data_IF_740135050543
#
_entry.id   IF_740135050543
#
_cell.length_a   1.000
_cell.length_b   1.000
_cell.length_c   1.000
_cell.angle_alpha   90.00
_cell.angle_beta   90.00
_cell.angle_gamma   90.00
#
_symmetry.space_group_name_H-M   'P 1'
#
loop_
_entity.id
_entity.type
_entity.pdbx_description
1 polymer ?
#
# COMPACT_ATOMS: atom_id res chain seq x y z
N UNK A 1 53.11 37.62 -2.71
CA UNK A 1 52.37 38.39 -3.78
C UNK A 1 52.39 39.69 -2.66
N UNK A 2 52.48 40.84 -3.80
CA UNK A 2 53.28 41.95 -3.07
C UNK A 2 51.52 43.03 -3.22
N UNK A 3 51.32 43.77 -1.67
CA UNK A 3 50.39 44.23 -1.24
C UNK A 3 50.06 45.34 -2.95
N UNK A 4 50.95 46.01 -3.66
CA UNK A 4 50.21 47.38 -5.04
C UNK A 4 49.61 46.56 -5.75
N UNK A 5 49.95 45.11 -6.16
CA UNK A 5 48.89 44.39 -6.91
C UNK A 5 47.47 44.17 -6.38
N UNK A 6 47.70 43.99 -5.15
CA UNK A 6 45.74 44.05 -4.74
C UNK A 6 45.25 45.27 -4.54
N UNK A 7 45.74 46.27 -4.53
CA UNK A 7 45.32 47.15 -4.46
C UNK A 7 44.99 47.55 -6.22
N UNK A 8 45.65 47.21 -6.71
CA UNK A 8 45.10 47.60 -8.30
C UNK A 8 43.93 46.46 -8.82
N UNK A 9 43.83 45.41 -8.23
CA UNK A 9 42.94 44.31 -8.59
C UNK A 9 41.47 45.19 -8.02
N UNK A 10 41.27 45.04 -7.07
CA UNK A 10 40.37 45.54 -5.99
C UNK A 10 39.78 47.32 -6.61
N UNK A 11 40.64 48.35 -7.19
CA UNK A 11 40.17 49.22 -7.64
C UNK A 11 39.58 48.71 -8.68
N UNK A 12 40.18 47.69 -10.11
CA UNK A 12 39.46 47.41 -10.92
C UNK A 12 37.95 46.91 -11.19
N UNK A 13 38.38 46.31 -10.32
CA UNK A 13 36.87 45.49 -9.74
C UNK A 13 35.55 46.42 -9.36
N UNK A 14 36.09 47.70 -8.40
CA UNK A 14 35.37 48.63 -8.37
C UNK A 14 34.68 49.86 -9.57
N UNK A 15 35.68 49.66 -10.14
CA UNK A 15 35.26 50.74 -11.57
C UNK A 15 34.58 50.20 -12.59
N UNK A 16 34.47 48.67 -12.38
CA UNK A 16 33.37 47.62 -13.34
C UNK A 16 31.93 47.38 -12.80
N UNK A 17 32.34 47.51 -11.54
CA UNK A 17 31.08 47.92 -11.03
C UNK A 17 29.97 49.16 -10.79
N UNK A 18 30.95 50.01 -10.71
CA UNK A 18 30.00 51.34 -11.27
C UNK A 18 29.79 51.76 -13.00
N UNK A 19 30.89 51.04 -13.54
CA UNK A 19 30.07 51.07 -15.04
C UNK A 19 28.96 50.44 -15.04
N UNK A 20 29.07 49.10 -14.61
CA UNK A 20 28.12 48.17 -14.60
C UNK A 20 26.17 48.50 -14.31
N UNK A 21 26.45 49.49 -12.89
CA UNK A 21 25.41 49.90 -12.33
C UNK A 21 24.74 51.29 -13.50
N UNK A 22 25.97 51.84 -13.82
CA UNK A 22 25.79 53.06 -14.28
C UNK A 22 25.07 52.74 -16.00
N UNK A 23 25.58 51.65 -16.51
CA UNK A 23 24.81 51.73 -17.91
C UNK A 23 23.49 51.02 -17.99
N UNK A 24 23.24 50.37 -17.07
CA UNK A 24 22.14 49.19 -16.49
C UNK A 24 21.29 50.89 -16.40
N UNK A 25 21.16 51.59 -16.09
CA UNK A 25 20.76 52.92 -15.85
C UNK A 25 19.75 54.03 -16.91
N UNK A 26 21.04 53.82 -17.54
CA UNK A 26 20.97 54.53 -18.90
C UNK A 26 20.45 54.09 -19.97
N UNK A 27 20.53 52.64 -20.09
CA UNK A 27 19.30 51.77 -21.22
C UNK A 27 17.90 51.48 -21.05
N UNK A 28 17.43 51.73 -19.72
CA UNK A 28 16.31 50.92 -19.61
C UNK A 28 15.44 52.31 -18.53
N UNK A 29 15.69 53.21 -18.28
CA UNK A 29 15.11 54.66 -17.55
C UNK A 29 13.81 55.12 -19.05
N UNK A 30 12.88 55.33 -19.16
CA UNK A 30 12.15 55.84 -20.27
C UNK A 30 10.75 55.24 -18.72
N UNK A 31 9.76 56.10 -18.27
CA UNK A 31 8.96 55.44 -17.71
C UNK A 31 7.95 55.01 -18.81
N UNK A 32 7.91 53.89 -18.98
CA UNK A 32 6.51 53.55 -20.13
C UNK A 32 5.21 53.46 -18.82
N UNK A 33 4.08 53.92 -19.34
CA UNK A 33 3.20 54.14 -18.53
C UNK A 33 2.60 53.36 -18.02
N UNK A 34 2.11 53.19 -16.50
CA UNK A 34 1.62 52.07 -16.02
C UNK A 34 0.50 51.67 -17.08
N UNK A 35 0.53 50.49 -18.03
CA UNK A 35 -0.55 49.92 -17.88
C UNK A 35 -0.78 48.50 -17.00
N UNK A 36 -1.95 49.33 -16.25
CA UNK A 36 -2.31 47.81 -15.51
C UNK A 36 -2.63 46.76 -16.16
N UNK A 37 -1.96 45.78 -16.33
CA UNK A 37 -2.28 44.43 -17.16
C UNK A 37 -3.06 43.69 -16.66
N UNK A 38 -4.60 43.84 -16.76
CA UNK A 38 -5.63 43.40 -16.15
C UNK A 38 -5.60 41.95 -16.45
N UNK A 39 -4.86 41.15 -15.40
CA UNK A 39 -4.48 39.59 -15.62
C UNK A 39 -5.96 38.86 -15.59
N UNK A 40 -6.79 38.98 -16.85
CA UNK A 40 -7.60 38.31 -17.16
C UNK A 40 -6.93 36.55 -17.00
N UNK A 41 -7.89 36.25 -15.33
CA UNK A 41 -7.79 34.74 -15.44
C UNK A 41 -8.26 33.92 -16.85
N UNK A 42 -7.68 34.09 -17.96
CA UNK A 42 -8.22 33.06 -18.70
C UNK A 42 -8.11 31.36 -18.00
N UNK A 43 -9.60 31.26 -17.59
CA UNK A 43 -9.87 29.99 -17.44
C UNK A 43 -9.42 28.92 -18.90
N UNK A 44 -8.10 27.90 -18.63
CA UNK A 44 -8.07 27.49 -19.66
C UNK A 44 -9.12 26.84 -20.18
N UNK A 45 -10.10 27.47 -21.07
CA UNK A 45 -11.15 26.18 -21.53
C UNK A 45 -9.85 24.75 -22.40
N UNK A 46 -10.70 23.97 -21.18
CA UNK A 46 -9.79 22.52 -22.08
C UNK A 46 -10.94 22.06 -23.02
N UNK A 47 -10.35 22.23 -24.41
CA UNK A 47 -10.99 21.66 -25.68
C UNK A 47 -11.70 20.86 -25.02
N UNK A 48 -12.91 20.01 -25.66
CA UNK A 48 -13.41 18.51 -25.52
C UNK A 48 -12.12 17.24 -25.92
N UNK A 49 -12.20 16.68 -25.07
CA UNK A 49 -11.32 15.19 -25.86
C UNK A 49 -11.93 14.55 -26.69
N UNK A 50 -11.25 14.68 -28.02
CA UNK A 50 -11.76 14.12 -29.57
C UNK A 50 -12.13 12.25 -28.45
N UNK A 51 -13.18 11.62 -29.44
CA UNK A 51 -13.08 9.84 -28.92
C UNK A 51 -11.94 9.16 -28.78
N UNK A 52 -11.43 9.55 -29.55
CA UNK A 52 -10.37 8.55 -30.05
C UNK A 52 -9.19 8.81 -28.43
N UNK A 53 -9.12 10.24 -27.63
CA UNK A 53 -8.16 10.39 -26.89
C UNK A 53 -9.41 10.08 -25.47
N UNK A 54 -10.29 9.72 -25.41
CA UNK A 54 -11.01 9.65 -24.32
C UNK A 54 -11.60 8.10 -24.27
N UNK A 55 -10.10 7.48 -23.87
CA UNK A 55 -10.17 5.79 -23.54
C UNK A 55 -10.57 5.86 -22.43
N UNK A 56 -10.46 4.20 -22.04
CA UNK A 56 -11.32 4.04 -20.85
C UNK A 56 -9.86 4.29 -19.76
N UNK A 57 -8.59 4.49 -19.69
CA UNK A 57 -7.57 4.91 -19.29
C UNK A 57 -8.24 6.29 -18.49
N UNK A 58 -8.40 6.89 -19.51
CA UNK A 58 -8.75 8.70 -19.21
C UNK A 58 -9.86 8.50 -18.78
N UNK A 59 -10.84 7.99 -18.53
CA UNK A 59 -12.49 7.98 -18.08
C UNK A 59 -11.88 7.46 -16.71
N UNK A 60 -11.39 6.00 -16.11
CA UNK A 60 -10.88 5.72 -14.95
C UNK A 60 -10.71 6.49 -14.47
N UNK A 61 -9.30 7.30 -14.76
CA UNK A 61 -8.39 7.88 -13.99
C UNK A 61 -9.37 9.60 -13.85
N UNK A 62 -10.25 9.91 -14.56
CA UNK A 62 -11.07 11.07 -14.20
C UNK A 62 -12.15 10.95 -13.05
N UNK A 63 -12.86 9.65 -13.67
CA UNK A 63 -13.67 8.76 -12.42
C UNK A 63 -13.10 8.42 -10.87
N UNK A 64 -12.21 8.00 -10.72
CA UNK A 64 -11.77 7.62 -9.31
C UNK A 64 -10.32 8.13 -8.93
N UNK A 65 -9.34 8.81 -9.91
CA UNK A 65 -8.36 9.51 -9.64
C UNK A 65 -8.58 10.79 -8.01
N UNK A 66 -9.74 11.56 -8.66
CA UNK A 66 -10.26 12.08 -7.42
C UNK A 66 -9.61 11.67 -5.62
N UNK A 67 -10.38 10.03 -5.61
CA UNK A 67 -10.24 9.67 -4.33
C UNK A 67 -8.90 9.10 -4.09
N UNK A 68 -7.88 9.32 -4.73
CA UNK A 68 -6.55 8.89 -4.59
C UNK A 68 -5.78 10.14 -3.78
N UNK A 69 -5.06 9.81 -2.89
CA UNK A 69 -4.58 10.65 -1.96
C UNK A 69 -3.23 10.30 -1.90
N UNK A 70 -2.22 11.58 -1.37
CA UNK A 70 -0.78 10.88 -1.33
C UNK A 70 -0.42 10.91 0.15
N UNK A 71 -0.07 10.16 1.24
CA UNK A 71 -0.05 10.06 2.11
C UNK A 71 2.14 10.30 2.28
N UNK A 72 2.13 11.68 3.30
CA UNK A 72 3.26 11.53 3.99
C UNK A 72 3.98 11.37 5.55
N UNK A 73 4.65 10.48 5.43
CA UNK A 73 5.12 10.11 7.01
C UNK A 73 6.40 10.68 7.51
N UNK A 74 6.13 11.42 8.51
CA UNK A 74 7.51 12.13 9.56
C UNK A 74 8.11 10.51 10.08
N UNK A 75 9.61 10.16 9.39
CA UNK A 75 10.27 9.01 9.96
C UNK A 75 10.86 9.31 10.86
N UNK A 76 10.93 8.96 12.61
CA UNK A 76 11.97 9.26 13.55
C UNK A 76 12.34 7.92 13.84
N UNK A 77 14.23 8.39 13.78
CA UNK A 77 15.07 7.38 14.73
C UNK A 77 15.88 7.95 16.03
N UNK A 78 16.31 6.95 16.60
CA UNK A 78 17.10 7.16 17.85
C UNK A 78 18.56 6.89 16.98
N UNK A 79 19.54 7.46 17.80
CA UNK A 79 20.77 8.39 17.35
C UNK A 79 21.29 7.02 18.69
N UNK A 80 22.81 7.32 18.39
CA UNK A 80 23.84 6.44 19.16
C UNK A 80 23.84 6.86 20.67
N UNK A 81 22.85 8.13 20.71
CA UNK A 81 22.89 8.85 22.22
C UNK A 81 21.14 8.43 22.74
N UNK A 82 20.36 8.09 22.19
CA UNK A 82 19.06 7.39 22.20
C UNK A 82 18.27 8.56 22.10
N UNK A 83 18.83 9.97 21.54
CA UNK A 83 17.73 10.98 20.91
C UNK A 83 16.69 10.75 19.66
N UNK A 84 15.76 11.18 19.91
CA UNK A 84 15.08 11.29 18.58
C UNK A 84 15.37 12.44 17.86
N UNK A 85 15.94 11.67 16.12
CA UNK A 85 16.21 12.60 15.32
C UNK A 85 15.18 12.31 14.02
N UNK A 86 15.37 13.27 13.56
CA UNK A 86 14.67 12.67 11.66
C UNK A 86 15.30 12.16 10.96
N UNK A 87 14.77 11.15 10.48
CA UNK A 87 15.82 10.20 9.86
C UNK A 87 15.08 10.25 8.20
N UNK A 88 13.92 11.23 7.94
CA UNK A 88 13.23 11.48 6.65
C UNK A 88 11.57 11.30 6.34
N UNK A 89 11.16 11.34 5.12
CA UNK A 89 10.07 11.32 5.00
C UNK A 89 9.55 10.09 4.46
N UNK A 90 9.04 9.44 4.78
CA UNK A 90 8.05 8.47 4.18
C UNK A 90 7.03 8.69 3.10
N UNK A 91 6.83 8.17 1.83
CA UNK A 91 6.02 8.24 0.95
C UNK A 91 4.91 7.60 -0.14
N UNK A 92 3.77 7.46 0.25
CA UNK A 92 3.33 6.94 -1.06
C UNK A 92 1.83 7.50 -1.02
N UNK A 93 1.17 6.63 -1.55
CA UNK A 93 -0.46 6.96 -1.54
C UNK A 93 -2.06 5.75 -0.98
N UNK A 94 -2.90 6.80 -0.90
CA UNK A 94 -3.90 6.01 -0.28
C UNK A 94 -4.88 6.07 -1.42
N UNK A 95 -6.03 5.42 -1.15
CA UNK A 95 -7.60 5.60 -1.48
C UNK A 95 -8.41 5.83 -0.77
N UNK A 96 -9.14 6.83 -0.79
CA UNK A 96 -10.26 7.36 -0.41
C UNK A 96 -11.51 6.05 -0.51
N UNK A 97 -12.39 5.39 0.64
CA UNK A 97 -13.06 4.06 0.43
C UNK A 97 -14.23 4.85 0.86
N UNK A 98 -14.62 6.03 1.57
CA UNK A 98 -16.52 6.40 1.98
C UNK A 98 -16.33 7.75 2.36
N UNK A 99 -17.70 7.74 2.24
CA UNK A 99 -18.16 9.25 3.25
C UNK A 99 -17.60 10.34 4.57
N UNK A 100 -16.82 9.37 5.38
CA UNK A 100 -17.02 9.27 6.43
C UNK A 100 -14.84 9.42 6.69
N UNK A 101 -14.46 9.09 5.12
CA UNK A 101 -13.13 9.96 5.06
C UNK A 101 -11.89 8.95 6.00
N UNK A 102 -12.32 7.50 5.46
CA UNK A 102 -11.78 6.46 5.50
C UNK A 102 -10.65 6.12 4.37
N UNK A 103 -9.52 6.30 4.59
CA UNK A 103 -8.35 5.85 3.27
C UNK A 103 -7.86 4.53 4.07
N UNK A 104 -7.58 3.91 2.93
CA UNK A 104 -6.96 2.67 2.58
C UNK A 104 -5.37 2.86 2.04
N UNK A 105 -4.50 2.02 2.69
CA UNK A 105 -3.09 2.53 1.97
C UNK A 105 -2.29 1.38 2.64
N UNK A 106 -1.20 0.89 2.31
CA UNK A 106 -0.14 -0.11 2.76
C UNK A 106 0.18 0.12 4.31
N UNK A 107 0.52 -0.91 5.21
CA UNK A 107 0.94 -0.43 6.73
C UNK A 107 2.86 0.11 6.36
N UNK A 108 3.42 -0.77 5.25
CA UNK A 108 4.66 0.17 5.35
C UNK A 108 4.97 1.58 4.94
N UNK A 109 3.51 2.10 4.50
CA UNK A 109 3.71 3.96 3.99
C UNK A 109 3.55 4.38 5.37
N UNK A 110 3.00 3.83 5.94
CA UNK A 110 2.35 4.50 7.70
C UNK A 110 3.18 4.07 8.81
N UNK A 111 3.94 2.70 8.82
CA UNK A 111 4.67 2.45 9.81
C UNK A 111 5.97 3.26 10.65
N UNK A 112 5.83 3.79 10.17
CA UNK A 112 7.37 4.91 10.35
C UNK A 112 5.98 6.35 10.99
N UNK A 113 4.61 6.38 10.90
CA UNK A 113 4.32 7.50 11.46
C UNK A 113 4.46 7.88 12.91
N UNK A 114 5.13 9.18 13.22
CA UNK A 114 4.84 9.10 15.26
C UNK A 114 3.88 9.97 15.14
N UNK A 115 3.43 9.07 16.44
CA UNK A 115 2.00 9.21 17.02
C UNK A 115 1.18 8.54 16.53
N UNK A 116 0.98 8.48 15.72
CA UNK A 116 -0.41 7.80 14.74
C UNK A 116 -0.20 8.94 13.53
N UNK A 117 0.00 9.86 13.57
CA UNK A 117 -0.32 11.06 12.74
C UNK A 117 0.93 11.09 11.32
N UNK A 118 -0.37 11.23 9.53
CA UNK A 118 0.45 11.18 8.57
C UNK A 118 -0.55 12.84 8.19
N UNK A 119 0.71 13.33 6.81
CA UNK A 119 0.02 14.37 6.21
C UNK A 119 -0.74 13.93 5.23
N UNK A 120 -2.01 13.99 4.68
CA UNK A 120 -2.33 13.28 3.59
C UNK A 120 -2.99 15.08 2.91
N UNK A 121 -2.57 14.57 1.39
CA UNK A 121 -2.68 15.51 0.08
C UNK A 121 -3.68 15.00 -0.65
N UNK A 122 -4.87 15.66 -0.82
CA UNK A 122 -5.93 15.71 -1.28
C UNK A 122 -5.89 15.55 -3.21
N UNK A 123 -6.42 15.20 -3.96
CA UNK A 123 -6.33 15.95 -5.38
C UNK A 123 -6.92 17.26 -5.54
N UNK A 124 -7.05 17.86 -4.88
CA UNK A 124 -7.54 19.28 -5.41
C UNK A 124 -6.32 20.30 -4.74
N UNK A 125 -5.24 19.41 -4.29
CA UNK A 125 -3.58 20.23 -3.89
C UNK A 125 -4.00 20.46 -2.39
N UNK A 126 -5.24 20.61 -1.66
CA UNK A 126 -4.70 20.63 -0.22
C UNK A 126 -4.23 19.76 0.68
N UNK A 127 -3.90 20.00 1.64
CA UNK A 127 -3.25 18.78 2.74
C UNK A 127 -3.99 19.00 4.00
N UNK A 128 -4.58 17.98 4.54
CA UNK A 128 -5.17 17.44 5.78
C UNK A 128 -4.05 16.61 6.59
N UNK A 129 -4.19 16.49 7.91
CA UNK A 129 -3.89 15.88 8.84
C UNK A 129 -4.75 14.51 8.83
N UNK A 130 -4.21 13.66 8.88
CA UNK A 130 -4.45 11.83 8.96
C UNK A 130 -4.04 11.77 10.02
N UNK A 131 -5.14 10.59 10.91
CA UNK A 131 -4.87 10.23 11.91
C UNK A 131 -4.81 8.23 11.19
N UNK A 132 -3.67 7.41 11.99
CA UNK A 132 -3.98 5.85 11.60
C UNK A 132 -4.40 5.37 12.59
N UNK A 133 -5.60 4.61 12.09
CA UNK A 133 -6.88 4.11 12.76
C UNK A 133 -6.36 2.76 13.04
N UNK A 134 -5.60 1.84 12.61
CA UNK A 134 -4.65 0.67 12.51
C UNK A 134 -3.91 0.40 11.56
N UNK A 135 -3.16 -0.83 11.63
CA UNK A 135 -2.42 -1.33 10.88
C UNK A 135 -2.43 -3.15 10.72
N UNK A 136 -2.00 -3.62 9.65
CA UNK A 136 -1.65 -4.83 9.70
C UNK A 136 -0.71 -5.16 8.69
N UNK A 137 0.91 -5.85 9.77
CA UNK A 137 1.99 -6.23 8.87
C UNK A 137 1.91 -7.17 8.28
N UNK A 138 0.92 -7.93 8.72
CA UNK A 138 0.75 -9.51 7.77
C UNK A 138 -0.05 -9.25 6.59
N UNK A 139 -0.59 -8.78 6.09
CA UNK A 139 -1.27 -7.64 4.88
C UNK A 139 -0.80 -6.91 4.72
N UNK A 140 0.37 -6.22 5.19
CA UNK A 140 0.55 -4.51 4.40
C UNK A 140 -0.22 -3.66 4.35
N UNK A 141 -1.60 -4.20 5.25
CA UNK A 141 -2.48 -3.37 5.00
C UNK A 141 -2.82 -1.94 6.12
N UNK A 142 -3.48 -0.52 5.67
CA UNK A 142 -3.97 0.46 7.08
C UNK A 142 -4.33 1.08 6.76
N UNK A 143 -5.13 1.65 7.55
CA UNK A 143 -6.53 2.69 7.34
C UNK A 143 -6.30 3.69 8.10
N UNK A 144 -6.16 4.90 7.56
CA UNK A 144 -6.05 6.27 8.12
C UNK A 144 -7.34 7.06 8.07
N UNK A 145 -7.81 7.51 9.40
CA UNK A 145 -8.83 8.39 9.56
C UNK A 145 -8.59 10.17 8.63
N UNK A 146 -9.40 10.86 7.62
CA UNK A 146 -9.33 12.26 7.82
C UNK A 146 -10.79 12.75 7.99
N UNK A 147 -11.22 13.65 8.35
CA UNK A 147 -11.83 14.35 8.05
C UNK A 147 -12.57 14.67 6.72
N UNK A 148 -13.58 14.36 6.38
CA UNK A 148 -14.10 14.30 4.89
C UNK A 148 -14.22 14.96 4.18
N UNK A 149 -13.76 15.20 3.14
CA UNK A 149 -13.43 16.21 2.08
C UNK A 149 -14.92 16.24 1.18
N UNK A 150 -15.55 17.31 1.67
CA UNK A 150 -16.68 17.89 0.98
C UNK A 150 -17.02 17.57 -0.47
N UNK A 151 -16.32 17.79 -1.51
CA UNK A 151 -15.60 17.96 -2.78
C UNK A 151 -15.33 16.47 -3.33
N UNK A 152 -14.74 15.74 -2.48
CA UNK A 152 -14.21 14.49 -3.05
C UNK A 152 -15.22 13.15 -2.41
N UNK A 153 -15.39 12.28 -4.25
CA UNK A 153 -16.31 11.16 -3.89
C UNK A 153 -15.08 10.32 -3.57
N UNK A 154 -15.59 9.11 -2.59
CA UNK A 154 -14.97 8.08 -2.52
C UNK A 154 -14.88 7.26 -3.72
N UNK A 155 -13.74 6.15 -4.02
CA UNK A 155 -13.52 5.08 -5.11
C UNK A 155 -14.84 4.35 -5.30
N UNK A 156 -15.77 3.95 -6.04
CA UNK A 156 -16.30 2.69 -6.10
C UNK A 156 -15.62 1.57 -6.27
N UNK A 157 -15.50 0.51 -5.44
CA UNK A 157 -16.09 -0.83 -5.17
C UNK A 157 -15.75 -1.64 -6.31
N UNK A 158 -15.06 -2.41 -6.75
CA UNK A 158 -14.98 -3.77 -7.75
C UNK A 158 -14.91 -4.72 -7.26
N UNK A 159 -15.15 -5.94 -8.21
CA UNK A 159 -14.82 -7.25 -7.62
C UNK A 159 -13.78 -7.74 -7.91
N UNK A 160 -13.08 -8.25 -7.16
CA UNK A 160 -11.63 -8.71 -7.35
C UNK A 160 -11.84 -10.00 -7.92
N UNK A 161 -12.42 -11.10 -7.60
CA UNK A 161 -12.50 -12.62 -7.48
C UNK A 161 -13.47 -12.76 -9.58
N UNK A 162 -13.84 -11.87 -9.62
CA UNK A 162 -14.55 -11.93 -11.35
C UNK A 162 -13.52 -11.90 -12.20
N UNK A 163 -12.21 -11.24 -11.70
CA UNK A 163 -11.06 -10.41 -13.01
C UNK A 163 -11.08 -12.13 -14.02
N UNK A 164 -10.19 -11.36 -15.05
CA UNK A 164 -9.67 -12.37 -15.65
C UNK A 164 -8.50 -11.99 -16.47
N UNK A 165 -7.73 -12.67 -16.60
CA UNK A 165 -6.40 -12.40 -16.80
C UNK A 165 -6.55 -11.96 -18.55
N UNK A 166 -6.10 -10.97 -18.62
CA UNK A 166 -5.87 -9.69 -19.83
C UNK A 166 -6.74 -8.69 -20.15
N UNK A 167 -7.60 -8.84 -18.55
CA UNK A 167 -8.47 -7.34 -18.54
C UNK A 167 -7.37 -6.03 -18.45
N UNK A 168 -8.08 -4.95 -18.81
CA UNK A 168 -7.36 -4.15 -18.61
C UNK A 168 -7.18 -3.77 -16.89
N UNK A 169 -5.90 -3.17 -16.36
CA UNK A 169 -5.53 -2.92 -15.35
C UNK A 169 -4.69 -1.22 -15.42
N UNK A 170 -5.88 -0.66 -14.38
CA UNK A 170 -5.25 1.00 -13.99
C UNK A 170 -4.41 1.27 -12.76
N UNK A 171 -3.48 1.59 -12.57
CA UNK A 171 -2.56 1.71 -11.21
C UNK A 171 -2.64 3.04 -11.69
N UNK A 172 -3.20 3.39 -10.16
CA UNK A 172 -2.95 5.01 -9.81
C UNK A 172 -2.40 5.13 -8.44
N UNK A 173 -1.49 6.24 -8.34
CA UNK A 173 -0.92 7.11 -7.34
C UNK A 173 -0.46 8.51 -7.35
N UNK A 174 -0.59 8.81 -5.84
CA UNK A 174 0.00 10.32 -6.07
C UNK A 174 0.95 10.45 -5.14
N UNK A 175 2.13 10.10 -5.90
CA UNK A 175 3.34 10.10 -4.98
C UNK A 175 3.89 11.84 -4.94
N UNK A 176 4.42 12.40 -3.98
CA UNK A 176 4.91 13.46 -3.76
C UNK A 176 4.24 14.66 -3.56
N UNK A 177 2.83 15.13 -3.51
CA UNK A 177 2.34 15.66 -3.42
C UNK A 177 2.11 16.47 -4.75
N UNK A 178 2.30 17.60 -5.03
CA UNK A 178 1.85 18.37 -6.30
C UNK A 178 3.09 18.16 -7.16
N UNK A 179 3.99 17.67 -7.50
CA UNK A 179 5.28 17.38 -8.69
C UNK A 179 4.77 16.31 -9.27
N UNK A 180 4.09 15.18 -8.87
CA UNK A 180 3.55 14.25 -9.17
C UNK A 180 2.92 14.00 -9.12
N UNK A 181 1.45 14.59 -9.00
CA UNK A 181 0.15 14.09 -8.84
C UNK A 181 -0.52 13.66 -9.46
N UNK A 182 -1.02 12.65 -9.43
CA UNK A 182 -1.66 11.81 -9.97
C UNK A 182 -1.38 10.67 -10.94
N UNK A 183 -0.24 10.30 -10.54
CA UNK A 183 0.36 9.09 -11.82
C UNK A 183 -0.49 8.45 -11.78
N UNK A 184 -0.84 7.98 -13.58
CA UNK A 184 -1.79 7.13 -14.16
C UNK A 184 -0.37 6.08 -14.70
N UNK A 185 -0.86 4.66 -14.44
CA UNK A 185 0.66 3.53 -15.14
C UNK A 185 -1.04 2.72 -15.48
N UNK A 186 -1.34 2.06 -16.93
CA UNK A 186 -1.96 1.07 -17.69
C UNK A 186 -0.98 -0.17 -17.94
N UNK A 187 -1.53 -1.14 -17.49
CA UNK A 187 -1.30 -2.42 -18.05
C UNK A 187 -2.84 -3.76 -18.12
N UNK A 188 -2.40 -4.84 -18.34
CA UNK A 188 -3.64 -6.08 -17.91
C UNK A 188 -3.31 -6.37 -16.64
N UNK A 189 -4.16 -7.20 -16.46
CA UNK A 189 -4.34 -8.15 -15.34
C UNK A 189 -3.01 -9.26 -16.10
N UNK A 190 -2.02 -9.74 -15.45
CA UNK A 190 -1.40 -10.41 -15.91
C UNK A 190 -1.17 -11.85 -15.70
N UNK A 191 -1.36 -11.97 -14.22
CA UNK A 191 -1.93 -13.06 -13.53
C UNK A 191 -2.84 -12.92 -12.19
N UNK A 192 -3.51 -13.99 -11.92
CA UNK A 192 -4.53 -14.00 -10.29
C UNK A 192 -3.94 -15.33 -10.07
N UNK A 193 -4.05 -15.09 -8.63
CA UNK A 193 -3.38 -15.73 -7.21
C UNK A 193 -1.95 -16.25 -7.51
N UNK A 194 -1.33 -15.01 -7.17
CA UNK A 194 -0.01 -15.25 -7.33
C UNK A 194 0.52 -14.97 -5.95
N UNK A 195 1.03 -16.36 -5.88
CA UNK A 195 1.77 -16.37 -4.78
C UNK A 195 2.99 -16.34 -5.16
N UNK A 196 3.67 -15.25 -3.88
CA UNK A 196 5.32 -14.47 -3.98
C UNK A 196 5.91 -15.60 -2.72
N UNK A 197 6.91 -15.65 -2.59
CA UNK A 197 7.60 -16.57 -1.67
C UNK A 197 8.28 -16.14 -1.13
N UNK A 198 7.41 -15.01 -0.65
CA UNK A 198 8.38 -14.07 0.48
C UNK A 198 7.50 -14.64 2.18
N UNK A 199 8.16 -14.64 2.56
CA UNK A 199 8.20 -15.03 4.31
C UNK A 199 6.54 -14.36 4.73
N UNK A 200 5.47 -14.84 4.98
CA UNK A 200 4.10 -14.49 5.74
C UNK A 200 3.37 -13.91 4.70
N UNK A 201 3.58 -14.20 3.47
CA UNK A 201 2.21 -13.85 2.58
C UNK A 201 0.68 -14.29 3.37
N UNK A 202 0.00 -13.17 2.96
CA UNK A 202 -1.22 -13.99 3.76
C UNK A 202 -2.38 -13.99 2.64
N UNK A 203 -2.04 -13.47 1.22
CA UNK A 203 -3.09 -13.64 0.20
C UNK A 203 -2.06 -13.64 -1.25
N UNK A 204 -3.10 -14.37 -2.00
CA UNK A 204 -2.92 -14.43 -3.23
C UNK A 204 -3.05 -12.86 -3.93
N UNK A 205 -1.83 -12.50 -4.55
CA UNK A 205 -1.82 -11.47 -5.15
C UNK A 205 -2.33 -11.56 -6.86
N UNK A 206 -2.83 -9.54 -7.06
CA UNK A 206 -3.22 -9.88 -8.40
C UNK A 206 -1.62 -9.66 -9.18
N UNK A 207 -1.16 -10.02 -9.93
CA UNK A 207 -0.21 -9.50 -11.05
C UNK A 207 -0.74 -8.54 -12.03
N UNK A 208 0.35 -7.42 -12.50
CA UNK A 208 0.25 -6.68 -13.45
C UNK A 208 1.24 -6.52 -14.44
N UNK A 209 1.38 -5.90 -15.18
CA UNK A 209 2.40 -5.50 -15.89
C UNK A 209 2.21 -3.70 -15.71
N UNK A 210 1.13 -3.08 -15.45
CA UNK A 210 0.85 -1.55 -15.34
C UNK A 210 2.09 -1.30 -14.01
N UNK A 211 3.27 -0.28 -14.22
CA UNK A 211 4.23 -0.07 -13.52
C UNK A 211 3.90 0.47 -12.06
N UNK A 212 4.08 -0.57 -11.66
CA UNK A 212 3.80 -0.21 -9.96
C UNK A 212 5.48 0.19 -9.46
N UNK A 213 5.48 1.26 -8.56
CA UNK A 213 6.74 2.05 -8.13
C UNK A 213 6.74 2.44 -6.78
N UNK A 214 7.44 2.58 -5.83
CA UNK A 214 7.71 3.37 -4.92
C UNK A 214 7.16 4.84 -5.34
N UNK A 215 5.82 5.38 -4.45
CA UNK A 215 5.05 6.42 -4.73
C UNK A 215 3.57 6.31 -4.96
N UNK A 216 3.39 4.95 -5.28
CA UNK A 216 2.03 4.46 -6.34
C UNK A 216 1.46 3.41 -5.01
N UNK A 217 2.29 2.57 -4.53
CA UNK A 217 1.85 1.81 -3.00
C UNK A 217 0.68 2.70 -1.85
N UNK A 218 0.36 1.36 -1.92
CA UNK A 218 -1.18 1.84 -1.33
C UNK A 218 -1.85 2.53 -2.16
N UNK A 219 -1.57 3.07 -3.45
CA UNK A 219 -3.14 3.05 -4.51
C UNK A 219 -3.77 2.43 -4.89
N UNK A 220 -4.28 3.01 -5.95
CA UNK A 220 -5.46 1.98 -6.32
C UNK A 220 -4.77 1.62 -7.16
N UNK A 221 -5.57 0.23 -7.72
CA UNK A 221 -5.66 -0.71 -8.90
C UNK A 221 -7.16 -0.47 -9.23
N UNK A 222 -7.40 -0.36 -10.66
CA UNK A 222 -8.63 -0.06 -11.04
C UNK A 222 -9.07 -0.86 -12.46
N UNK A 223 -10.27 -1.57 -12.38
CA UNK A 223 -10.50 -1.80 -13.55
C UNK A 223 -10.77 -0.85 -14.82
N UNK A 224 -11.66 -0.90 -16.00
CA UNK A 224 -11.86 -0.10 -17.23
C UNK A 224 -12.80 0.40 -16.76
N UNK A 225 -13.69 0.15 -16.00
CA UNK A 225 -14.82 0.81 -15.53
C UNK A 225 -14.38 1.76 -14.49
N UNK A 226 -13.15 2.05 -13.69
CA UNK A 226 -12.52 2.99 -12.73
C UNK A 226 -12.73 2.35 -11.04
N UNK A 227 -13.29 1.04 -11.23
CA UNK A 227 -13.73 0.23 -9.89
C UNK A 227 -12.26 0.05 -9.40
N UNK A 228 -11.97 0.31 -7.96
CA UNK A 228 -11.40 -0.45 -7.31
C UNK A 228 -11.09 -1.89 -7.01
N UNK A 229 -9.86 -2.60 -7.57
CA UNK A 229 -9.54 -3.99 -7.79
C UNK A 229 -8.72 -4.74 -6.66
N UNK A 230 -8.21 -3.97 -6.61
CA UNK A 230 -6.91 -3.77 -5.67
C UNK A 230 -5.99 -2.83 -5.37
N UNK A 231 -5.23 -3.08 -4.03
CA UNK A 231 -4.17 -2.24 -3.32
C UNK A 231 -3.09 -1.99 -4.29
N UNK A 232 -2.69 -1.36 -4.29
CA UNK A 232 -0.79 -1.65 -5.01
C UNK A 232 0.18 -1.92 -4.12
N UNK A 233 1.30 -2.47 -4.09
CA UNK A 233 2.28 -2.91 -3.57
C UNK A 233 3.38 -3.06 -3.81
N UNK A 234 4.30 -1.72 -3.72
CA UNK A 234 5.91 -1.77 -4.43
C UNK A 234 6.48 -2.64 -3.36
N UNK A 235 6.39 -3.10 -2.27
CA UNK A 235 7.28 -3.88 -1.51
C UNK A 235 6.91 -5.47 -1.75
N UNK A 236 6.46 -5.69 -2.58
CA UNK A 236 5.80 -7.39 -3.15
C UNK A 236 7.39 -7.47 -4.51
N UNK A 237 7.52 -6.05 -5.04
CA UNK A 237 8.20 -6.39 -6.32
C UNK A 237 9.97 -6.75 -5.78
N UNK A 238 10.08 -7.36 -7.22
CA UNK A 238 11.73 -8.55 -6.70
C UNK A 238 12.53 -6.97 -7.46
N UNK A 239 13.40 -6.81 -7.08
CA UNK A 239 14.51 -6.01 -7.01
C UNK A 239 15.23 -6.44 -8.53
N UNK A 240 15.36 -5.59 -9.53
CA UNK A 240 15.69 -6.00 -10.63
C UNK A 240 14.88 -6.96 -11.96
N UNK A 241 14.04 -6.86 -11.11
CA UNK A 241 12.75 -7.41 -12.78
C UNK A 241 11.01 -6.52 -13.08
N UNK A 242 11.34 -5.80 -13.80
CA UNK A 242 10.63 -5.23 -14.86
C UNK A 242 9.53 -5.53 -15.18
N UNK A 243 8.27 -4.85 -15.55
CA UNK A 243 7.05 -5.56 -15.70
C UNK A 243 6.45 -6.49 -15.12
N UNK A 244 6.62 -6.64 -13.63
CA UNK A 244 6.42 -7.84 -12.62
C UNK A 244 5.66 -6.53 -11.42
N UNK A 245 4.66 -6.07 -11.45
CA UNK A 245 4.09 -5.11 -10.49
C UNK A 245 2.64 -6.39 -9.48
N UNK A 246 2.00 -5.91 -8.42
CA UNK A 246 1.59 -6.71 -7.49
C UNK A 246 0.06 -6.30 -6.58
N UNK A 247 -0.77 -6.29 -6.74
CA UNK A 247 -1.55 -5.36 -5.89
C UNK A 247 -2.62 -6.61 -4.79
N UNK A 248 -2.95 -6.29 -4.07
CA UNK A 248 -3.69 -6.95 -2.57
C UNK A 248 -5.02 -6.94 -3.32
N UNK A 249 -5.70 -8.10 -3.46
CA UNK A 249 -6.87 -7.99 -4.15
C UNK A 249 -7.99 -7.17 -3.41
N UNK A 250 -8.89 -6.65 -3.79
CA UNK A 250 -9.77 -5.94 -2.68
C UNK A 250 -10.81 -7.12 -1.88
N UNK A 251 -11.03 -7.77 -2.30
CA UNK A 251 -12.08 -8.71 -1.74
C UNK A 251 -11.55 -9.26 -0.36
N UNK A 252 -9.94 -9.84 -0.63
CA UNK A 252 -9.30 -10.32 0.36
C UNK A 252 -8.82 -8.95 1.68
N UNK A 253 -8.69 -7.76 0.74
CA UNK A 253 -8.53 -6.81 1.67
C UNK A 253 -9.66 -6.07 2.51
N UNK A 254 -11.25 -6.29 2.28
CA UNK A 254 -11.84 -5.67 2.86
C UNK A 254 -12.40 -6.12 4.11
N UNK A 255 -12.35 -7.47 4.23
CA UNK A 255 -12.61 -7.74 5.75
C UNK A 255 -11.62 -7.20 6.93
N UNK A 256 -10.49 -7.62 6.40
CA UNK A 256 -9.30 -6.25 6.95
C UNK A 256 -9.37 -4.93 7.49
N UNK A 257 -9.69 -4.34 6.20
CA UNK A 257 -10.34 -2.81 6.15
C UNK A 257 -11.65 -2.72 7.51
N UNK A 258 -12.49 -3.35 7.49
CA UNK A 258 -13.77 -3.63 8.26
C UNK A 258 -13.16 -3.68 9.68
N UNK A 259 -11.98 -4.54 9.71
CA UNK A 259 -12.13 -5.10 11.45
C UNK A 259 -10.99 -4.07 11.98
N UNK A 260 -10.25 -2.85 10.65
CA UNK A 260 -9.74 -1.86 11.55
C UNK A 260 -10.06 -0.96 11.75
N UNK A 261 -11.19 -0.35 10.88
CA UNK A 261 -12.34 0.64 11.05
C UNK A 261 -13.07 0.02 12.43
N UNK A 262 -13.75 -0.48 12.86
CA UNK A 262 -14.09 -1.03 13.70
C UNK A 262 -13.44 -1.67 15.08
N UNK A 263 -12.38 -2.01 15.50
CA UNK A 263 -11.97 -2.26 16.13
C UNK A 263 -10.68 -1.84 16.57
N UNK A 264 -10.02 -0.90 15.27
CA UNK A 264 -8.54 0.17 15.64
C UNK A 264 -7.65 -1.40 15.28
N UNK A 265 -7.75 -2.32 15.31
CA UNK A 265 -7.15 -3.76 14.94
C UNK A 265 -7.60 -4.63 13.89
N UNK A 266 -6.84 -5.42 13.49
CA UNK A 266 -7.54 -6.93 12.78
C UNK A 266 -7.48 -8.12 13.69
N UNK A 267 -9.12 -8.55 13.97
CA UNK A 267 -8.98 -10.16 14.89
C UNK A 267 -8.94 -10.46 13.98
N UNK A 268 -8.27 -11.38 14.31
CA UNK A 268 -8.56 -12.83 13.81
C UNK A 268 -8.61 -14.49 14.49
N UNK A 269 -9.49 -15.43 13.74
CA UNK A 269 -9.14 -16.49 14.10
C UNK A 269 -7.89 -17.65 14.28
N UNK A 270 -8.14 -18.01 15.61
CA UNK A 270 -6.83 -18.53 15.57
C UNK A 270 -7.08 -20.06 16.52
N UNK A 271 -5.68 -20.59 15.51
CA UNK A 271 -5.65 -22.07 15.93
C UNK A 271 -4.42 -22.45 16.70
N UNK A 272 -3.42 -21.15 16.79
CA UNK A 272 -2.08 -22.01 17.86
C UNK A 272 -1.48 -22.82 17.54
N UNK A 273 -1.22 -22.74 16.21
CA UNK A 273 0.03 -24.02 15.33
C UNK A 273 0.89 -23.50 14.40
N UNK A 274 2.17 -23.65 14.56
CA UNK A 274 2.90 -23.37 13.43
C UNK A 274 3.47 -24.98 12.89
N UNK A 275 3.07 -24.66 11.68
CA UNK A 275 2.97 -25.80 10.83
C UNK A 275 3.58 -25.67 9.46
N UNK A 276 4.01 -26.73 8.96
CA UNK A 276 4.89 -26.48 7.57
C UNK A 276 4.12 -28.08 6.89
N UNK A 277 4.26 -27.01 5.39
CA UNK A 277 4.00 -27.86 4.26
C UNK A 277 5.17 -28.68 3.18
N UNK A 278 4.57 -29.45 2.82
CA UNK A 278 5.86 -30.49 2.37
C UNK A 278 7.32 -29.93 1.62
N UNK A 279 7.13 -28.63 0.93
CA UNK A 279 7.87 -27.83 0.50
C UNK A 279 8.38 -27.32 1.25
N UNK A 280 8.27 -26.45 2.26
CA UNK A 280 8.92 -25.96 3.52
C UNK A 280 9.57 -26.84 4.33
N UNK A 281 8.89 -28.17 4.51
CA UNK A 281 9.66 -29.06 4.94
C UNK A 281 10.79 -29.65 4.44
N UNK A 282 10.97 -29.86 3.44
CA UNK A 282 11.67 -30.36 2.42
C UNK A 282 13.19 -29.10 2.49
N UNK A 283 13.06 -27.95 2.25
CA UNK A 283 13.41 -26.80 2.51
C UNK A 283 15.00 -27.20 3.70
N UNK A 284 13.88 -27.34 5.00
CA UNK A 284 14.37 -27.47 5.93
C UNK A 284 15.00 -28.81 6.47
N UNK A 285 15.47 -29.59 5.81
CA UNK A 285 15.35 -31.17 5.67
C UNK A 285 14.83 -31.69 6.86
N UNK A 286 13.28 -31.53 7.32
CA UNK A 286 12.21 -31.75 8.27
C UNK A 286 11.34 -32.76 6.87
N UNK A 287 11.67 -34.19 7.21
CA UNK A 287 11.17 -35.28 6.08
C UNK A 287 9.82 -36.01 7.43
N UNK A 288 8.72 -35.70 7.07
CA UNK A 288 7.09 -36.47 7.09
C UNK A 288 6.66 -37.62 6.26
N UNK A 289 6.09 -37.77 6.98
CA UNK A 289 5.08 -39.29 5.92
C UNK A 289 3.38 -38.86 5.84
N UNK A 290 2.71 -38.48 4.79
CA UNK A 290 1.15 -37.96 5.08
C UNK A 290 1.03 -36.95 4.21
N UNK A 291 -0.34 -36.82 4.21
CA UNK A 291 -0.67 -35.67 3.12
C UNK A 291 -1.13 -34.43 4.53
N UNK A 292 -1.09 -32.85 3.54
CA UNK A 292 -1.74 -32.17 4.69
C UNK A 292 -0.24 -31.41 5.26
N UNK A 293 -0.82 -30.90 6.45
CA UNK A 293 0.51 -30.00 7.23
C UNK A 293 0.59 -30.50 8.51
N UNK A 294 2.16 -30.95 8.62
CA UNK A 294 3.33 -31.33 9.31
C UNK A 294 2.77 -30.00 10.63
N UNK A 295 2.38 -30.06 12.22
CA UNK A 295 2.33 -29.43 13.13
C UNK A 295 3.83 -29.72 14.04
N UNK A 296 4.85 -28.78 13.86
CA UNK A 296 5.89 -28.62 14.12
C UNK A 296 5.64 -27.85 15.39
N UNK A 297 5.33 -27.14 16.15
CA UNK A 297 4.79 -26.53 17.21
C UNK A 297 3.73 -26.04 17.44
N UNK A 298 2.96 -26.27 18.95
CA UNK A 298 2.05 -25.95 19.28
C UNK A 298 1.83 -24.97 20.68
N UNK A 299 1.33 -23.61 20.67
CA UNK A 299 0.76 -23.02 21.64
C UNK A 299 0.09 -24.32 22.62
N UNK A 300 0.44 -24.54 23.61
CA UNK A 300 -0.14 -25.36 24.59
C UNK A 300 -1.49 -25.44 25.36
N UNK A 301 -1.89 -24.29 25.05
CA UNK A 301 -2.88 -23.44 26.01
C UNK A 301 -3.95 -22.97 24.23
N UNK A 302 -3.43 -23.42 23.29
CA UNK A 302 -4.21 -22.87 22.21
C UNK A 302 -4.97 -23.74 21.29
N UNK A 303 -6.43 -23.53 20.90
CA UNK A 303 -7.39 -24.12 20.47
C UNK A 303 -6.84 -25.46 20.26
N UNK A 304 -6.05 -26.13 18.99
CA UNK A 304 -5.75 -27.19 18.77
C UNK A 304 -5.20 -27.94 19.44
N UNK A 305 -4.45 -27.36 20.91
CA UNK A 305 -3.60 -28.31 22.05
C UNK A 305 -5.17 -28.96 22.81
N UNK A 306 -6.12 -27.63 23.13
CA UNK A 306 -6.49 -28.24 23.55
C UNK A 306 -7.75 -29.09 22.83
N UNK A 307 -8.30 -29.38 21.19
CA UNK A 307 -8.56 -30.44 21.12
C UNK A 307 -7.94 -31.61 20.79
N UNK A 308 -6.81 -31.90 21.56
CA UNK A 308 -6.20 -33.28 21.73
C UNK A 308 -4.73 -33.62 20.56
N UNK A 309 -5.02 -32.92 19.53
CA UNK A 309 -4.15 -32.57 18.53
C UNK A 309 -2.73 -32.18 19.13
N UNK A 310 -1.75 -32.91 18.71
CA UNK A 310 -0.45 -32.34 19.21
C UNK A 310 0.79 -32.15 17.90
N UNK A 311 2.43 -31.87 18.65
CA UNK A 311 2.93 -31.79 17.70
C UNK A 311 3.58 -33.31 16.98
N UNK A 312 3.74 -33.34 15.76
CA UNK A 312 4.10 -34.11 15.01
C UNK A 312 2.90 -34.50 13.75
N UNK A 313 1.30 -34.13 14.17
CA UNK A 313 0.42 -34.74 13.65
C UNK A 313 0.27 -34.00 12.09
N UNK A 314 -0.67 -34.54 11.40
CA UNK A 314 -0.59 -33.77 10.22
C UNK A 314 -2.10 -33.60 10.05
N UNK A 315 -2.14 -31.88 9.81
CA UNK A 315 -3.47 -31.56 9.91
C UNK A 315 -3.61 -31.47 8.45
N UNK A 316 -4.95 -32.81 7.38
CA UNK A 316 -5.25 -32.78 6.31
C UNK A 316 -6.37 -32.14 5.16
N UNK A 317 -7.55 -31.84 6.58
CA UNK A 317 -8.56 -31.15 6.12
C UNK A 317 -9.45 -30.34 7.60
N UNK A 318 -9.65 -29.31 6.71
CA UNK A 318 -10.67 -28.44 7.46
C UNK A 318 -11.87 -28.17 6.69
N UNK A 319 -12.88 -28.52 8.00
CA UNK A 319 -14.48 -28.88 7.46
C UNK A 319 -14.94 -29.35 6.06
N UNK A 320 -14.13 -30.85 5.94
CA UNK A 320 -13.89 -31.22 5.07
C UNK A 320 -13.40 -30.84 3.60
N UNK A 321 -12.52 -29.75 3.41
CA UNK A 321 -11.86 -29.53 2.57
C UNK A 321 -10.11 -29.66 2.69
N UNK A 322 -9.21 -30.60 1.71
CA UNK A 322 -8.08 -30.20 2.06
C UNK A 322 -7.46 -29.14 2.07
N UNK A 323 -6.60 -29.32 3.03
CA UNK A 323 -5.30 -28.28 3.61
C UNK A 323 -3.78 -28.79 3.07
N UNK A 324 -3.05 -28.33 2.00
CA UNK A 324 -1.91 -29.21 1.59
C UNK A 324 -0.31 -27.64 1.71
N UNK A 325 -0.91 -26.91 1.79
CA UNK A 325 -0.40 -25.05 2.19
C UNK A 325 -0.77 -24.39 3.27
N UNK A 326 -0.02 -23.91 3.62
CA UNK A 326 -0.01 -22.68 4.76
C UNK A 326 -1.00 -21.81 4.40
N UNK A 327 -1.22 -21.74 3.06
CA UNK A 327 -2.11 -20.63 2.78
C UNK A 327 -3.76 -20.91 2.20
N UNK A 328 -3.47 -22.21 2.18
CA UNK A 328 -5.30 -23.25 2.34
C UNK A 328 -5.36 -22.98 3.56
N UNK A 329 -4.77 -23.67 4.14
CA UNK A 329 -4.73 -23.38 5.81
C UNK A 329 -5.58 -22.37 6.43
N UNK A 330 -4.86 -21.18 6.02
CA UNK A 330 -4.94 -19.35 6.25
C UNK A 330 -6.00 -19.17 6.05
N UNK A 331 -6.29 -19.20 4.66
CA UNK A 331 -7.76 -19.03 4.17
C UNK A 331 -8.88 -19.69 4.55
N UNK A 332 -9.00 -20.92 5.16
CA UNK A 332 -10.03 -21.57 5.46
C UNK A 332 -10.14 -20.97 6.58
N UNK A 333 -9.19 -20.52 7.43
CA UNK A 333 -9.49 -20.35 9.14
C UNK A 333 -9.75 -18.67 8.71
N UNK A 334 -9.46 -18.04 7.88
CA UNK A 334 -9.43 -16.55 7.82
C UNK A 334 -10.80 -16.55 6.91
N UNK A 335 -11.62 -17.34 6.66
CA UNK A 335 -12.74 -17.32 6.49
C UNK A 335 -13.94 -17.34 7.53
N UNK A 336 -13.56 -17.53 8.97
CA UNK A 336 -14.43 -17.84 9.85
C UNK A 336 -14.10 -16.97 11.41
N UNK A 337 -14.83 -16.42 11.96
CA UNK A 337 -14.85 -15.89 12.77
C UNK A 337 -13.79 -16.73 14.51
N UNK A 338 -13.50 -15.35 15.10
CA UNK A 338 -13.02 -16.16 16.59
C UNK A 338 -14.40 -16.88 17.43
N UNK A 339 -14.03 -17.88 17.85
CA UNK A 339 -15.28 -18.60 18.66
C UNK A 339 -15.79 -19.65 17.96
N UNK A 340 -15.64 -19.44 16.36
CA UNK A 340 -16.48 -20.75 15.71
C UNK A 340 -15.49 -21.86 15.78
N UNK A 341 -16.86 -23.23 15.49
CA UNK A 341 -16.21 -24.23 15.64
C UNK A 341 -15.96 -25.20 14.15
N UNK A 342 -14.85 -25.28 13.86
CA UNK A 342 -14.24 -25.96 12.58
C UNK A 342 -14.16 -27.64 13.18
N UNK A 343 -14.27 -28.61 12.18
CA UNK A 343 -13.75 -30.19 11.89
C UNK A 343 -12.40 -30.10 11.61
N UNK A 344 -11.49 -30.95 12.37
CA UNK A 344 -9.95 -30.53 11.34
C UNK A 344 -9.94 -31.99 11.45
N UNK A 345 -9.25 -32.68 10.60
CA UNK A 345 -9.46 -34.04 10.15
C UNK A 345 -7.77 -34.46 10.17
N UNK A 346 -6.94 -34.73 10.87
CA UNK A 346 -5.82 -35.23 10.74
C UNK A 346 -5.45 -36.22 11.19
N UNK A 347 -4.05 -36.44 10.76
CA UNK A 347 -3.05 -37.94 11.03
C UNK A 347 -2.74 -38.26 12.37
N UNK A 348 -2.84 -38.86 13.25
CA UNK A 348 -1.81 -39.28 14.61
C UNK A 348 -1.16 -40.60 14.08
N UNK A 349 -0.12 -40.59 14.44
CA UNK A 349 0.71 -42.58 14.96
C UNK A 349 0.23 -42.90 13.38
N UNK A 350 0.07 -42.08 12.19
CA UNK A 350 -0.34 -43.01 10.94
C UNK A 350 -1.85 -43.25 11.03
N UNK A 351 -2.71 -43.04 11.86
CA UNK A 351 -3.75 -43.24 11.57
C UNK A 351 -5.22 -41.85 11.88
N UNK A 352 -5.72 -41.86 10.75
CA UNK A 352 -6.70 -40.60 10.62
C UNK A 352 -7.71 -40.67 11.62
N UNK A 353 -7.98 -39.11 12.36
CA UNK A 353 -8.84 -39.15 13.53
C UNK A 353 -9.10 -37.52 12.74
N UNK A 354 -10.05 -37.45 13.44
CA UNK A 354 -10.90 -35.75 13.12
C UNK A 354 -11.30 -35.40 14.91
N UNK A 355 -10.97 -34.00 14.71
CA UNK A 355 -11.44 -33.22 16.30
C UNK A 355 -12.36 -31.97 16.21
N UNK A 356 -13.31 -31.97 16.94
CA UNK A 356 -13.81 -30.26 17.13
C UNK A 356 -13.06 -28.99 17.36
N UNK A 357 -12.33 -28.15 16.66
CA UNK A 357 -11.73 -27.33 17.49
C UNK A 357 -12.35 -25.46 17.16
N UNK A 358 -12.51 -25.49 18.28
CA UNK A 358 -13.16 -24.23 18.86
C UNK A 358 -11.80 -23.18 18.53
N UNK A 359 -12.42 -22.05 17.63
CA UNK A 359 -10.85 -21.00 17.23
C UNK A 359 -10.85 -20.18 17.99
N UNK A 360 -9.73 -19.58 18.34
CA UNK A 360 -9.64 -18.58 19.21
C UNK A 360 -9.61 -17.44 18.91
N UNK A 361 -8.74 -15.91 19.33
CA UNK A 361 -9.15 -15.22 18.86
C UNK A 361 -6.86 -14.49 18.82
N UNK A 362 -7.04 -13.90 17.73
CA UNK A 362 -5.24 -13.67 18.05
C UNK A 362 -5.57 -11.95 17.52
N UNK A 363 -5.07 -11.32 17.98
CA UNK A 363 -5.14 -9.58 17.27
C UNK A 363 -3.74 -9.28 16.92
N UNK A 364 -3.19 -8.66 16.18
CA UNK A 364 -1.96 -8.09 15.68
C UNK A 364 -1.94 -6.61 16.36
N UNK A 365 -0.71 -6.63 17.12
CA UNK A 365 -0.55 -5.60 17.84
C UNK A 365 0.27 -4.78 16.82
#
# INVERSE_FOLDING_TARGET
MNIKQYKKQIIACAIALCVGVGGGYYFFGTPAGTQQSVVTNQTKQTKPLTEARNTYVVQAAKKSGPAIVGITTQVFQKDIFNRTIYAGEGVGSGVLIDNEGHIVTNNHVVSGASNGEVTVSLSDGTTVKGTVMGTDEQSDLAVVKIDPPKNIQPVAIGDSDSLQVGEPAIAIGNPLGLEFKGSVTSGVISALARTIDDQGQRFQLIQTDAAINPGNSGGALLNADGELIGINSSKISKEGVEGMGFAIPINSAKPIIDSIIKNGKVIRPYLGVWAVDRQTAARNNVSYEGEGLLIVQLDSTGPVARAGIVEGDTIAQIDGKNVSTLIELKEQIDAKSPGDTILASYTHNGKMKSAQVKLGQSSSN
#
